data_IF_965018724779
#
_entry.id   IF_965018724779
#
_cell.length_a   1.000
_cell.length_b   1.000
_cell.length_c   1.000
_cell.angle_alpha   90.00
_cell.angle_beta   90.00
_cell.angle_gamma   90.00
#
_symmetry.space_group_name_H-M   'P 1'
#
loop_
_entity.id
_entity.type
_entity.pdbx_description
1 polymer ?
#
# COMPACT_ATOMS: atom_id res chain seq x y z
N UNK A 1 27.09 16.38 7.97
CA UNK A 1 25.73 16.13 7.97
C UNK A 1 24.68 15.65 7.28
N UNK A 2 24.18 14.52 8.37
CA UNK A 2 23.46 13.47 6.95
C UNK A 2 22.25 13.37 8.63
N UNK A 3 21.04 14.10 8.90
CA UNK A 3 20.31 13.81 9.67
C UNK A 3 18.87 13.53 9.11
N UNK A 4 18.82 13.68 8.04
CA UNK A 4 17.52 13.00 7.29
C UNK A 4 17.37 11.99 7.07
N UNK A 5 17.61 10.66 7.03
CA UNK A 5 17.50 9.58 7.46
C UNK A 5 17.01 8.86 8.66
N UNK A 6 17.26 9.84 9.76
CA UNK A 6 16.45 9.30 11.08
C UNK A 6 15.08 9.52 11.01
N UNK A 7 14.38 10.81 10.49
CA UNK A 7 13.04 10.93 10.22
C UNK A 7 12.17 10.15 9.75
N UNK A 8 12.86 9.05 8.71
CA UNK A 8 11.87 8.45 7.35
C UNK A 8 11.83 7.61 8.10
N UNK A 9 12.90 6.58 8.56
CA UNK A 9 12.24 5.41 9.47
C UNK A 9 11.72 5.66 10.92
N UNK A 10 11.70 6.63 11.71
CA UNK A 10 10.27 6.73 12.76
C UNK A 10 8.88 6.98 12.10
N UNK A 11 9.09 7.43 11.37
CA UNK A 11 7.88 7.74 10.37
C UNK A 11 6.87 6.46 9.64
N UNK A 12 8.37 5.68 8.98
CA UNK A 12 7.55 4.41 8.58
C UNK A 12 7.29 3.37 9.80
N UNK A 13 7.97 3.77 11.46
CA UNK A 13 7.71 2.63 12.30
C UNK A 13 6.38 2.94 13.14
N UNK A 14 5.63 4.51 12.75
CA UNK A 14 4.51 5.00 13.34
C UNK A 14 3.37 4.27 12.06
N UNK A 15 3.47 4.07 10.80
CA UNK A 15 2.61 3.84 9.85
C UNK A 15 2.64 2.38 9.59
N UNK A 16 3.13 1.74 9.96
CA UNK A 16 3.47 0.36 9.70
C UNK A 16 2.44 -0.32 9.90
N UNK A 17 1.64 0.08 11.27
CA UNK A 17 0.42 -0.93 11.83
C UNK A 17 -0.80 -0.74 10.87
N UNK A 18 -0.05 0.46 10.43
CA UNK A 18 -1.85 0.44 8.75
C UNK A 18 -1.34 0.65 7.58
N UNK A 19 -0.44 -0.39 7.12
CA UNK A 19 -0.33 -0.39 5.91
C UNK A 19 -1.15 -1.47 5.17
N UNK A 20 -1.19 -2.37 6.64
CA UNK A 20 -2.82 -3.27 6.74
C UNK A 20 -3.71 -3.06 6.29
N UNK A 21 -4.08 -1.76 6.88
CA UNK A 21 -5.62 -1.51 7.10
C UNK A 21 -6.40 -1.16 5.85
N UNK A 22 -7.43 -1.00 5.27
CA UNK A 22 -8.07 -1.28 4.09
C UNK A 22 -7.75 0.18 4.10
N UNK A 23 -8.27 1.20 2.92
CA UNK A 23 -8.16 2.83 3.17
C UNK A 23 -10.10 3.20 3.64
N UNK A 24 -9.91 3.70 4.25
CA UNK A 24 -11.19 4.37 4.81
C UNK A 24 -11.91 5.12 3.62
N UNK A 25 -12.71 4.64 2.92
CA UNK A 25 -13.57 5.39 1.51
C UNK A 25 -14.52 6.13 2.04
N UNK A 26 -14.97 6.19 2.86
CA UNK A 26 -16.34 7.29 3.54
C UNK A 26 -16.51 8.32 2.74
N UNK A 27 -17.68 8.35 2.25
CA UNK A 27 -17.57 9.51 0.97
C UNK A 27 -16.53 10.24 -0.12
N UNK A 28 -16.04 8.94 -0.27
CA UNK A 28 -15.59 9.29 -1.38
C UNK A 28 -15.89 8.42 -2.88
N UNK A 29 -15.89 9.19 -3.95
CA UNK A 29 -16.22 8.14 -5.09
C UNK A 29 -15.33 7.43 -5.21
N UNK A 30 -15.75 5.88 -6.42
CA UNK A 30 -15.05 4.96 -6.72
C UNK A 30 -13.56 5.29 -7.24
N UNK A 31 -13.67 6.23 -8.17
CA UNK A 31 -12.62 6.45 -9.05
C UNK A 31 -11.56 7.30 -8.17
N UNK A 32 -11.66 7.98 -7.12
CA UNK A 32 -10.97 8.37 -5.83
C UNK A 32 -10.32 7.46 -5.24
N UNK A 33 -11.09 6.52 -4.81
CA UNK A 33 -10.74 5.41 -4.11
C UNK A 33 -10.08 4.44 -4.52
N UNK A 34 -10.48 4.33 -5.78
CA UNK A 34 -8.76 3.19 -6.41
C UNK A 34 -8.22 3.66 -6.74
N UNK A 35 -7.74 5.62 -7.33
CA UNK A 35 -6.70 5.97 -7.65
C UNK A 35 -5.50 5.83 -5.83
N UNK A 36 -6.33 6.16 -4.65
CA UNK A 36 -5.61 5.68 -3.72
C UNK A 36 -5.11 4.53 -3.23
N UNK A 37 -5.97 3.38 -3.82
CA UNK A 37 -5.17 2.22 -3.97
C UNK A 37 -3.97 1.61 -4.70
N UNK A 38 -3.95 2.31 -6.19
CA UNK A 38 -3.22 2.45 -6.86
C UNK A 38 -2.47 3.45 -6.15
N UNK A 39 -1.72 4.16 -5.85
CA UNK A 39 -1.27 5.10 -5.13
C UNK A 39 -0.30 3.97 -4.22
N UNK A 40 -1.28 3.80 -2.95
CA UNK A 40 -0.58 2.71 -1.94
C UNK A 40 -0.07 1.60 -2.25
N UNK A 41 0.12 1.07 -3.70
CA UNK A 41 1.02 0.23 -4.31
C UNK A 41 2.09 0.66 -4.53
N UNK A 42 2.15 1.55 -5.52
CA UNK A 42 3.00 2.46 -5.84
C UNK A 42 4.25 2.60 -4.39
N UNK A 43 3.44 3.20 -3.34
CA UNK A 43 4.14 3.48 -1.97
C UNK A 43 4.78 2.17 -1.54
N UNK A 44 4.09 0.89 -1.37
CA UNK A 44 4.68 -0.41 -0.71
C UNK A 44 5.92 -0.66 -1.63
N UNK A 45 5.59 -0.50 -3.26
CA UNK A 45 6.88 -0.79 -3.90
C UNK A 45 8.13 -0.12 -3.63
N UNK A 46 8.02 1.15 -3.57
CA UNK A 46 9.31 1.85 -3.22
C UNK A 46 9.42 1.57 -2.09
N UNK A 47 8.84 1.21 -1.13
CA UNK A 47 9.67 0.75 0.35
C UNK A 47 9.48 -0.87 0.41
N UNK A 48 8.89 -1.54 -0.46
CA UNK A 48 10.09 -2.85 -0.60
C UNK A 48 10.88 -2.91 -1.18
N UNK A 49 11.71 -2.34 -2.23
CA UNK A 49 12.71 -2.11 -2.87
C UNK A 49 13.86 -1.33 -1.99
N UNK A 50 13.44 -0.44 -1.06
CA UNK A 50 14.31 0.44 -0.07
C UNK A 50 14.75 -0.65 1.09
N UNK A 51 13.76 -1.62 1.39
CA UNK A 51 13.88 -2.49 2.04
C UNK A 51 14.91 -3.88 1.76
N UNK A 52 14.52 -4.28 0.70
CA UNK A 52 15.55 -4.98 0.12
C UNK A 52 16.66 -4.81 0.26
N UNK A 53 17.34 -3.56 -0.30
CA UNK A 53 18.62 -3.33 -0.30
C UNK A 53 19.10 -2.83 0.79
N UNK A 54 18.50 -2.32 1.80
CA UNK A 54 19.14 -2.24 3.17
C UNK A 54 19.28 -3.99 3.74
N UNK A 55 18.62 -4.52 3.41
CA UNK A 55 18.89 -6.22 4.26
C UNK A 55 19.80 -6.15 3.41
N UNK A 56 20.34 -6.32 2.51
CA UNK A 56 21.68 -6.90 1.64
C UNK A 56 22.75 -6.08 1.34
N UNK A 57 22.51 -4.63 2.49
CA UNK A 57 23.91 -3.91 2.43
C UNK A 57 25.22 -4.24 3.35
N UNK A 58 25.95 -4.28 3.32
CA UNK A 58 27.19 -4.66 4.23
C UNK A 58 27.00 -3.49 5.37
N UNK A 59 26.44 -2.31 5.03
CA UNK A 59 26.43 -1.30 6.59
C UNK A 59 25.04 -1.77 7.60
N UNK A 60 24.38 -2.47 7.04
CA UNK A 60 23.33 -2.68 7.93
C UNK A 60 22.49 -2.00 7.62
N UNK A 61 21.04 -1.68 8.34
CA UNK A 61 19.38 -1.03 8.11
C UNK A 61 18.81 -0.94 9.21
N UNK A 62 17.79 -0.44 9.03
CA UNK A 62 17.08 -0.39 10.20
C UNK A 62 16.05 -1.04 10.12
N UNK A 63 15.43 -1.61 8.95
CA UNK A 63 14.92 -2.62 8.16
C UNK A 63 15.13 -4.06 8.55
N UNK A 64 14.17 -5.37 9.23
CA UNK A 64 14.45 -6.48 9.43
C UNK A 64 13.45 -7.31 7.98
N UNK A 65 13.97 -8.70 8.28
CA UNK A 65 13.08 -9.27 7.36
C UNK A 65 11.27 -9.82 7.36
N UNK A 66 11.03 -9.23 8.94
CA UNK A 66 9.87 -9.22 9.14
C UNK A 66 9.40 -7.72 8.68
N UNK A 67 9.90 -7.13 8.39
CA UNK A 67 9.49 -5.71 8.17
C UNK A 67 9.14 -5.76 6.76
N UNK A 68 10.22 -6.71 5.66
CA UNK A 68 10.10 -6.91 4.04
C UNK A 68 8.18 -8.04 3.90
N UNK A 69 8.11 -8.87 4.95
CA UNK A 69 7.18 -9.62 5.09
C UNK A 69 5.79 -9.20 4.96
N UNK A 70 6.15 -7.97 5.72
CA UNK A 70 4.28 -7.26 6.34
C UNK A 70 4.29 -6.06 5.12
N UNK A 71 5.68 -5.42 4.45
CA UNK A 71 5.31 -4.55 3.12
C UNK A 71 4.24 -6.17 2.10
N UNK A 72 5.24 -7.16 1.94
CA UNK A 72 4.60 -8.20 0.68
C UNK A 72 2.73 -8.17 1.19
N UNK A 73 2.60 -8.35 2.67
CA UNK A 73 0.96 -8.78 2.96
C UNK A 73 0.77 -7.82 2.70
N UNK A 74 0.87 -6.49 3.14
CA UNK A 74 0.29 -5.26 2.96
C UNK A 74 -0.01 -5.09 1.24
N UNK A 75 1.04 -4.86 0.60
CA UNK A 75 0.96 -5.14 -1.43
C UNK A 75 -0.49 -6.17 -1.80
N UNK A 76 0.01 -7.34 -1.07
CA UNK A 76 -1.66 -8.26 -1.40
C UNK A 76 -2.58 -7.96 -0.89
N UNK A 77 -2.71 -7.40 0.21
CA UNK A 77 -4.10 -6.85 1.08
C UNK A 77 -4.52 -5.92 0.16
N UNK A 78 -3.46 -5.14 -0.51
CA UNK A 78 -4.21 -3.53 -1.43
C UNK A 78 -4.30 -4.14 -2.80
N UNK A 79 -3.83 -5.11 -3.34
CA UNK A 79 -4.04 -5.69 -4.34
C UNK A 79 -5.91 -6.15 -4.34
N UNK A 80 -6.17 -6.67 -3.54
CA UNK A 80 -6.72 -7.37 -3.22
C UNK A 80 -8.28 -6.74 -2.92
N UNK A 81 -8.30 -5.49 -2.06
CA UNK A 81 -9.08 -4.30 -2.41
C UNK A 81 -9.66 -3.68 -3.45
N UNK A 82 -8.01 -3.32 -4.32
CA UNK A 82 -8.28 -2.63 -5.71
C UNK A 82 -9.32 -3.48 -6.40
N UNK A 83 -9.02 -4.99 -6.56
CA UNK A 83 -9.16 -5.98 -7.40
C UNK A 83 -10.90 -5.74 -6.71
N UNK A 84 -11.24 -5.68 -5.73
CA UNK A 84 -12.74 -5.95 -5.14
C UNK A 84 -13.52 -4.68 -5.75
N UNK A 85 -12.76 -3.82 -5.83
CA UNK A 85 -13.45 -2.47 -5.48
C UNK A 85 -13.81 -2.02 -8.02
N UNK A 86 -12.98 -3.08 -8.50
CA UNK A 86 -12.69 -2.75 -9.78
C UNK A 86 -14.03 -3.59 -10.42
N UNK A 87 -13.90 -4.92 -9.34
CA UNK A 87 -15.21 -5.94 -9.44
C UNK A 87 -16.98 -5.56 -9.43
N UNK A 88 -16.85 -4.83 -8.12
CA UNK A 88 -18.25 -3.64 -7.71
C UNK A 88 -18.52 -3.05 -8.59
N UNK A 89 -17.96 -2.03 -9.60
CA UNK A 89 -17.64 -0.93 -10.50
C UNK A 89 -18.40 -1.55 -11.36
N UNK A 90 -17.80 -3.09 -12.00
CA UNK A 90 -17.87 -3.21 -13.16
C UNK A 90 -19.36 -3.97 -13.06
N UNK A 91 -19.43 -4.78 -12.02
CA UNK A 91 -21.20 -5.43 -11.68
C UNK A 91 -21.84 -4.42 -11.54
N UNK A 92 -21.91 -2.88 -10.92
CA UNK A 92 -23.18 -1.97 -10.80
C UNK A 92 -23.23 -1.55 -12.12
N UNK A 93 -22.25 -1.15 -13.16
CA UNK A 93 -22.53 -0.76 -14.44
C UNK A 93 -23.05 -1.51 -15.21
N UNK A 94 -22.57 -3.41 -14.97
CA UNK A 94 -23.64 -4.10 -16.03
C UNK A 94 -25.48 -4.12 -15.15
N UNK A 95 -25.05 -4.43 -14.18
CA UNK A 95 -26.63 -3.90 -13.47
C UNK A 95 -27.39 -2.84 -14.62
N UNK A 96 -26.80 -1.68 -14.08
CA UNK A 96 -27.83 -0.53 -14.94
C UNK A 96 -27.55 -0.70 -16.13
N UNK A 97 -27.16 -0.99 -17.24
CA UNK A 97 -27.33 -1.56 -18.87
C UNK A 97 -28.45 -3.02 -18.87
N UNK A 98 -28.44 -3.89 -17.92
CA UNK A 98 -29.77 -4.88 -17.99
C UNK A 98 -31.29 -4.39 -17.43
N UNK A 99 -30.97 -3.49 -16.67
CA UNK A 99 -32.36 -2.38 -16.48
C UNK A 99 -32.75 -1.27 -17.04
N UNK A 100 -32.00 -1.11 -18.32
CA UNK A 100 -32.44 -0.42 -19.55
C UNK A 100 -33.17 -0.86 -20.56
#
# INVERSE_FOLDING_TARGET
MRNDQSTDFATYREIMGELLRPIEGHGLDVDTLKRLYESKLVYLENLRVRCFLELNSAAGGHFTMNDYKLILQASAETNRHLRNLILLAISTNLKKRTAS
#
